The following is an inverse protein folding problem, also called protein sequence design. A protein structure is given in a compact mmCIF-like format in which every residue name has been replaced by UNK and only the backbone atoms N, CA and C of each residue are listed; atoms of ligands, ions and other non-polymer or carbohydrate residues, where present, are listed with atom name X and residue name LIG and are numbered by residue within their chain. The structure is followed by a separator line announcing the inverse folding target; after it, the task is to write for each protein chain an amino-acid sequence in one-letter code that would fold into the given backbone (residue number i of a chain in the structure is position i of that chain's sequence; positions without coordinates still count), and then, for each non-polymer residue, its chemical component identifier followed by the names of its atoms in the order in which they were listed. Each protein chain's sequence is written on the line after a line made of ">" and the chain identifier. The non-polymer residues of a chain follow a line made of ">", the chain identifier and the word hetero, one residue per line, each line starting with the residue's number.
data_IF_403554358172
#
_entry.id   IF_403554358172
#
_cell.length_a   1.000
_cell.length_b   1.000
_cell.length_c   1.000
_cell.angle_alpha   90.00
_cell.angle_beta   90.00
_cell.angle_gamma   90.00
#
_symmetry.space_group_name_H-M   'P 1'
#
loop_
_entity.id
_entity.type
_entity.pdbx_description
1 polymer ?
#
# COMPACT_ATOMS: atom_id res chain seq x y z
N UNK A 1 86.15 38.08 44.30
CA UNK A 1 86.04 37.27 43.40
C UNK A 1 84.41 36.59 43.74
N UNK A 2 83.53 37.25 44.39
CA UNK A 2 82.27 37.05 45.46
C UNK A 2 81.28 37.83 44.08
N UNK A 3 81.50 39.27 43.70
CA UNK A 3 80.44 39.92 43.05
C UNK A 3 79.86 39.31 41.28
N UNK A 4 81.10 39.59 40.56
CA UNK A 4 81.18 39.02 39.18
C UNK A 4 79.82 37.00 39.15
N UNK A 5 80.19 36.40 40.16
CA UNK A 5 79.05 34.97 39.87
C UNK A 5 77.95 35.42 40.43
N UNK A 6 77.56 36.92 41.18
CA UNK A 6 76.13 36.68 41.42
C UNK A 6 75.55 37.65 40.33
N UNK A 7 75.88 38.29 39.67
CA UNK A 7 75.57 39.05 38.72
C UNK A 7 75.30 38.15 36.83
N UNK A 8 75.93 36.82 36.57
CA UNK A 8 76.05 36.06 35.60
C UNK A 8 74.73 35.08 36.11
N UNK A 9 74.47 35.06 37.33
CA UNK A 9 73.23 34.26 38.04
C UNK A 9 72.03 35.31 38.13
N UNK A 10 72.12 36.26 38.25
CA UNK A 10 70.92 36.67 38.10
C UNK A 10 70.81 37.19 36.22
N UNK A 11 71.64 37.10 35.97
CA UNK A 11 71.14 37.55 34.26
C UNK A 11 70.83 35.77 33.58
N UNK A 12 71.37 34.76 34.01
CA UNK A 12 71.21 33.63 33.71
C UNK A 12 69.41 33.35 34.40
N UNK A 13 69.01 33.58 35.32
CA UNK A 13 67.75 33.11 35.77
C UNK A 13 66.98 34.29 35.34
N UNK A 14 67.11 36.07 34.79
CA UNK A 14 66.08 36.43 33.78
C UNK A 14 66.14 35.95 32.31
N UNK A 15 67.27 35.22 31.84
CA UNK A 15 66.61 34.98 30.60
C UNK A 15 66.20 33.59 30.38
N UNK A 16 66.27 32.83 31.56
CA UNK A 16 65.51 31.72 31.67
C UNK A 16 63.84 31.61 32.25
N UNK A 17 63.98 32.80 32.91
CA UNK A 17 62.53 33.68 32.35
C UNK A 17 61.79 33.76 31.55
N UNK A 18 62.30 34.62 30.44
CA UNK A 18 62.34 34.87 29.35
C UNK A 18 61.85 33.80 28.40
N UNK A 19 62.49 32.75 28.31
CA UNK A 19 62.54 31.57 27.63
C UNK A 19 61.24 31.06 28.03
N UNK A 20 61.03 30.49 29.52
CA UNK A 20 59.83 30.18 30.00
C UNK A 20 58.67 30.71 29.74
N UNK A 21 58.71 32.31 29.19
CA UNK A 21 57.83 33.15 29.30
C UNK A 21 57.24 32.74 27.91
N UNK A 22 58.19 32.80 27.06
CA UNK A 22 57.97 32.49 25.79
C UNK A 22 57.84 31.54 25.18
N UNK A 23 57.95 30.31 25.43
CA UNK A 23 57.36 29.12 25.49
C UNK A 23 55.94 28.52 26.03
N UNK A 24 55.52 29.70 26.91
CA UNK A 24 54.53 29.51 27.61
C UNK A 24 52.82 30.46 26.54
N UNK A 25 53.98 31.67 25.92
CA UNK A 25 52.69 32.32 25.05
C UNK A 25 52.82 31.15 23.43
N UNK A 26 54.35 30.62 23.44
CA UNK A 26 54.06 29.86 22.24
C UNK A 26 52.66 28.78 21.89
N UNK A 27 52.69 28.02 23.61
CA UNK A 27 52.38 26.93 23.63
C UNK A 27 51.04 27.80 23.55
N UNK A 28 50.55 28.88 24.76
CA UNK A 28 48.87 29.23 24.80
C UNK A 28 48.77 29.87 23.01
N UNK A 29 49.10 30.28 22.08
CA UNK A 29 49.06 30.52 20.85
C UNK A 29 48.98 29.44 19.98
N UNK A 30 49.78 28.32 19.98
CA UNK A 30 49.29 27.13 19.08
C UNK A 30 47.92 26.22 19.94
N UNK A 31 47.03 26.65 21.28
CA UNK A 31 46.69 25.75 21.70
C UNK A 31 45.19 26.78 21.32
N UNK A 32 45.13 28.46 20.97
CA UNK A 32 44.21 28.89 20.74
C UNK A 32 44.05 28.50 19.15
N UNK A 33 44.73 28.34 18.42
CA UNK A 33 44.41 28.27 17.02
C UNK A 33 44.12 26.82 16.33
N UNK A 34 44.60 25.70 17.61
CA UNK A 34 44.15 24.33 17.44
C UNK A 34 42.26 24.39 17.42
N UNK A 35 42.06 25.20 18.29
CA UNK A 35 40.75 25.69 19.03
C UNK A 35 40.20 26.03 17.92
N UNK A 36 40.53 26.89 17.76
CA UNK A 36 39.84 27.75 16.31
C UNK A 36 39.93 26.76 14.98
N UNK A 37 40.67 26.27 15.00
CA UNK A 37 40.69 24.88 13.54
C UNK A 37 39.67 24.20 13.91
N UNK A 38 39.47 23.31 15.12
CA UNK A 38 38.43 22.50 15.82
C UNK A 38 37.22 22.93 15.75
N UNK A 39 37.18 24.19 16.05
CA UNK A 39 36.13 24.67 16.03
C UNK A 39 35.21 25.28 14.49
N UNK A 40 36.15 25.86 13.75
CA UNK A 40 35.88 25.77 12.17
C UNK A 40 35.48 24.73 11.57
N UNK A 41 36.32 23.43 12.13
CA UNK A 41 36.08 22.60 11.46
C UNK A 41 34.59 21.92 11.72
N UNK A 42 34.51 21.69 13.01
CA UNK A 42 33.23 21.31 13.49
C UNK A 42 31.95 22.29 13.22
N UNK A 43 32.24 23.45 12.76
CA UNK A 43 31.38 24.39 12.64
C UNK A 43 31.00 24.10 10.70
N UNK A 44 32.32 24.17 9.82
CA UNK A 44 32.17 23.12 8.61
C UNK A 44 31.30 21.91 8.91
N UNK A 45 31.84 21.23 9.57
CA UNK A 45 30.98 19.96 9.75
C UNK A 45 29.58 20.16 9.79
N UNK A 46 28.91 21.08 10.79
CA UNK A 46 27.62 21.36 10.96
C UNK A 46 26.83 22.07 9.78
N UNK A 47 27.64 22.71 9.20
CA UNK A 47 26.81 23.14 8.00
C UNK A 47 26.85 22.28 6.73
N UNK A 48 27.40 20.85 6.89
CA UNK A 48 27.52 19.75 5.83
C UNK A 48 26.77 19.10 6.52
N UNK A 49 26.84 18.84 7.95
CA UNK A 49 26.03 17.75 8.36
C UNK A 49 24.74 18.03 8.65
N UNK A 50 24.12 17.14 7.88
CA UNK A 50 22.50 17.26 7.98
C UNK A 50 22.34 15.77 7.76
N UNK A 51 21.62 15.04 9.23
CA UNK A 51 21.25 14.10 9.45
C UNK A 51 20.22 13.71 8.34
N UNK A 52 20.10 14.68 7.46
CA UNK A 52 19.11 14.14 6.33
C UNK A 52 19.70 13.78 5.65
N UNK A 53 21.06 14.67 4.97
CA UNK A 53 21.63 13.85 3.62
C UNK A 53 22.73 12.97 3.95
N UNK A 54 21.99 11.71 3.88
CA UNK A 54 22.76 10.06 3.56
C UNK A 54 22.34 10.35 2.22
N UNK A 55 23.16 8.79 1.86
CA UNK A 55 23.27 8.76 0.32
C UNK A 55 21.80 8.03 -0.20
N UNK A 56 21.44 8.03 0.81
CA UNK A 56 19.63 7.49 -0.14
C UNK A 56 18.62 8.70 -0.32
N UNK A 57 19.26 10.28 0.68
CA UNK A 57 18.54 11.31 0.19
C UNK A 57 19.23 12.03 -1.31
N UNK A 58 20.49 11.47 -1.18
CA UNK A 58 21.32 12.16 -2.43
C UNK A 58 20.47 10.92 -3.86
N UNK A 59 20.41 9.71 -3.75
CA UNK A 59 19.84 8.61 -4.71
C UNK A 59 18.47 9.52 -5.22
N UNK A 60 17.43 9.73 -3.72
CA UNK A 60 16.06 10.35 -4.09
C UNK A 60 16.35 11.62 -5.30
N UNK A 61 17.28 12.09 -4.36
CA UNK A 61 17.23 13.56 -5.68
C UNK A 61 17.56 13.19 -6.75
N UNK A 62 18.61 12.46 -6.87
CA UNK A 62 19.37 12.22 -8.55
C UNK A 62 18.16 11.18 -9.63
N UNK A 63 16.97 10.41 -8.65
CA UNK A 63 16.21 9.28 -9.58
C UNK A 63 14.88 10.39 -9.77
N UNK A 64 14.62 11.68 -8.60
CA UNK A 64 13.84 12.60 -8.66
C UNK A 64 12.72 13.01 -10.26
N UNK A 65 13.78 13.17 -11.18
CA UNK A 65 13.43 12.81 -12.50
C UNK A 65 12.38 11.83 -12.94
N UNK A 66 13.18 10.63 -12.40
CA UNK A 66 12.64 9.30 -13.62
C UNK A 66 11.15 8.73 -12.66
N UNK A 67 11.63 9.37 -11.21
CA UNK A 67 9.73 9.28 -10.62
C UNK A 67 8.78 9.64 -10.82
N UNK A 68 9.16 11.24 -11.44
CA UNK A 68 8.44 12.18 -11.77
C UNK A 68 7.61 11.27 -13.39
N UNK A 69 8.56 10.94 -14.10
CA UNK A 69 8.20 11.10 -15.49
C UNK A 69 7.29 9.31 -14.92
N UNK A 70 7.41 8.49 -13.84
CA UNK A 70 6.98 7.51 -13.64
C UNK A 70 5.52 8.09 -13.18
N UNK A 71 5.26 8.40 -12.65
CA UNK A 71 4.26 9.34 -11.74
C UNK A 71 3.68 9.79 -12.46
N UNK A 72 3.58 10.95 -13.18
CA UNK A 72 2.85 10.96 -14.57
C UNK A 72 2.57 10.01 -15.59
N UNK A 73 2.98 9.42 -16.07
CA UNK A 73 3.11 8.54 -17.02
C UNK A 73 1.58 7.02 -16.64
N UNK A 74 2.14 6.41 -15.14
CA UNK A 74 0.96 5.60 -14.45
C UNK A 74 -0.30 6.32 -14.44
N UNK A 75 -0.72 7.55 -14.10
CA UNK A 75 -1.70 8.68 -14.25
C UNK A 75 -2.29 8.23 -15.21
N UNK A 76 -2.29 8.35 -16.89
CA UNK A 76 -2.65 8.01 -17.76
C UNK A 76 -3.09 6.93 -18.51
N UNK A 77 -1.90 5.88 -17.84
CA UNK A 77 -2.21 4.69 -17.84
C UNK A 77 -3.53 3.98 -17.12
N UNK A 78 -3.80 4.71 -15.51
CA UNK A 78 -4.83 4.44 -15.27
C UNK A 78 -5.93 4.54 -15.44
N UNK A 79 -6.17 5.71 -16.66
CA UNK A 79 -7.55 5.85 -17.06
C UNK A 79 -7.60 4.50 -18.08
N UNK A 80 -7.01 4.12 -18.87
CA UNK A 80 -6.67 2.87 -19.71
C UNK A 80 -7.10 1.57 -19.44
N UNK A 81 -6.30 1.56 -17.75
CA UNK A 81 -6.37 0.59 -17.20
C UNK A 81 -7.87 0.24 -16.10
N UNK A 82 -8.79 1.18 -16.20
CA UNK A 82 -10.43 1.61 -15.97
C UNK A 82 -10.85 0.89 -17.44
N UNK A 83 -10.51 1.90 -18.52
CA UNK A 83 -11.36 1.58 -19.78
C UNK A 83 -11.37 -0.39 -19.90
N UNK A 84 -10.26 -0.93 -19.45
CA UNK A 84 -10.21 -1.97 -19.63
C UNK A 84 -10.73 -3.07 -19.15
N UNK A 85 -10.66 -2.60 -17.91
CA UNK A 85 -11.33 -3.64 -16.94
C UNK A 85 -13.02 -3.85 -17.14
N UNK A 86 -13.58 -2.26 -17.53
CA UNK A 86 -14.92 -2.28 -18.08
C UNK A 86 -15.36 -2.60 -19.57
N UNK A 87 -13.97 -2.84 -20.51
CA UNK A 87 -14.38 -3.47 -21.83
C UNK A 87 -14.43 -4.94 -21.38
N UNK A 88 -13.42 -5.87 -20.88
CA UNK A 88 -13.24 -7.30 -20.59
C UNK A 88 -14.42 -7.67 -19.55
N UNK A 89 -15.33 -6.56 -18.43
CA UNK A 89 -15.87 -7.63 -17.97
C UNK A 89 -17.48 -7.36 -18.47
N UNK A 90 -17.52 -5.93 -19.32
CA UNK A 90 -18.78 -6.07 -20.44
C UNK A 90 -18.33 -6.99 -21.34
N UNK A 91 -17.05 -7.31 -22.31
CA UNK A 91 -17.33 -8.59 -23.35
C UNK A 91 -18.01 -10.23 -22.39
N UNK A 92 -17.39 -10.21 -21.48
CA UNK A 92 -17.49 -11.45 -20.67
C UNK A 92 -19.24 -11.69 -20.35
N UNK A 93 -19.87 -10.31 -19.94
CA UNK A 93 -20.99 -10.57 -19.65
C UNK A 93 -21.94 -10.66 -20.78
N UNK A 94 -21.34 -9.76 -22.17
CA UNK A 94 -21.96 -9.62 -23.17
C UNK A 94 -22.01 -11.00 -23.85
N UNK A 95 -21.22 -12.10 -23.75
CA UNK A 95 -20.87 -13.33 -23.92
C UNK A 95 -22.12 -14.45 -23.36
N UNK A 96 -21.76 -14.31 -21.88
CA UNK A 96 -22.96 -14.62 -21.01
C UNK A 96 -24.39 -15.03 -21.61
N UNK A 97 -24.86 -13.58 -21.58
CA UNK A 97 -26.24 -13.58 -22.06
C UNK A 97 -26.75 -13.58 -23.31
N UNK A 98 -25.87 -13.18 -24.33
CA UNK A 98 -25.67 -13.88 -25.71
C UNK A 98 -25.74 -15.10 -26.25
N UNK A 99 -24.68 -15.61 -25.76
CA UNK A 99 -24.22 -17.10 -26.18
C UNK A 99 -24.70 -18.07 -25.22
N UNK A 100 -24.46 -18.08 -23.68
CA UNK A 100 -25.05 -18.91 -22.80
C UNK A 100 -25.69 -19.14 -22.58
N UNK A 101 -26.61 -18.12 -22.19
CA UNK A 101 -27.94 -18.60 -21.43
C UNK A 101 -28.98 -18.66 -22.23
N UNK A 102 -28.74 -18.55 -23.65
CA UNK A 102 -29.94 -19.11 -24.28
C UNK A 102 -29.78 -20.91 -24.22
N UNK A 103 -28.52 -21.38 -24.40
CA UNK A 103 -28.36 -22.76 -24.04
C UNK A 103 -28.21 -23.11 -22.82
N UNK A 104 -28.36 -22.77 -21.60
CA UNK A 104 -28.79 -22.85 -20.37
C UNK A 104 -29.92 -23.07 -20.25
N UNK A 105 -30.81 -21.68 -21.31
CA UNK A 105 -32.46 -22.31 -21.14
C UNK A 105 -32.89 -23.08 -21.71
N UNK A 106 -32.63 -23.47 -22.74
CA UNK A 106 -32.41 -24.90 -23.53
C UNK A 106 -32.42 -25.90 -22.96
N UNK A 107 -31.46 -26.34 -22.92
CA UNK A 107 -30.47 -27.46 -22.07
C UNK A 107 -30.51 -27.63 -20.75
N UNK A 108 -30.62 -26.99 -19.67
CA UNK A 108 -30.27 -27.44 -18.13
C UNK A 108 -31.76 -27.29 -17.75
N UNK A 109 -32.00 -28.19 -16.77
CA UNK A 109 -33.07 -28.35 -16.09
C UNK A 109 -34.07 -27.10 -15.16
N UNK A 110 -34.65 -26.53 -14.73
CA UNK A 110 -35.35 -25.61 -14.21
C UNK A 110 -34.67 -25.11 -12.90
N UNK A 111 -33.97 -25.91 -11.99
CA UNK A 111 -33.09 -25.42 -10.70
C UNK A 111 -32.27 -25.12 -10.91
N UNK A 112 -31.33 -25.66 -12.51
CA UNK A 112 -29.53 -24.86 -12.67
C UNK A 112 -30.20 -23.50 -13.21
N UNK A 113 -31.38 -23.47 -13.84
CA UNK A 113 -31.63 -22.11 -14.80
C UNK A 113 -31.92 -21.37 -13.56
N UNK A 114 -32.36 -21.30 -12.74
CA UNK A 114 -32.90 -20.30 -11.77
C UNK A 114 -31.23 -20.17 -10.57
N UNK A 115 -30.51 -21.08 -10.56
CA UNK A 115 -29.52 -21.15 -9.43
C UNK A 115 -28.36 -20.09 -10.61
N UNK A 116 -28.30 -20.15 -12.26
CA UNK A 116 -27.87 -19.45 -12.98
C UNK A 116 -28.57 -17.87 -13.20
N UNK A 117 -29.28 -17.93 -13.00
CA UNK A 117 -30.33 -16.23 -13.18
C UNK A 117 -29.89 -15.97 -11.75
N UNK A 118 -30.16 -16.59 -10.95
CA UNK A 118 -30.22 -15.38 -9.45
C UNK A 118 -28.62 -15.36 -9.01
N UNK A 119 -27.50 -16.46 -9.21
CA UNK A 119 -26.25 -16.34 -8.25
C UNK A 119 -25.55 -15.69 -9.38
N UNK A 120 -25.66 -15.25 -10.82
CA UNK A 120 -25.16 -14.60 -12.11
C UNK A 120 -25.37 -13.24 -11.47
N UNK A 121 -26.67 -12.91 -11.02
CA UNK A 121 -27.23 -11.32 -11.04
C UNK A 121 -26.76 -11.03 -10.27
N UNK A 122 -26.63 -12.16 -8.81
CA UNK A 122 -26.24 -11.27 -8.15
C UNK A 122 -25.43 -11.00 -7.77
N UNK A 123 -24.35 -11.75 -8.30
CA UNK A 123 -22.71 -11.53 -8.29
C UNK A 123 -22.33 -10.39 -9.20
N UNK A 124 -23.25 -10.55 -10.52
CA UNK A 124 -22.62 -9.34 -11.50
C UNK A 124 -23.46 -7.92 -10.82
N UNK A 125 -24.45 -7.36 -10.47
CA UNK A 125 -24.32 -6.41 -9.22
C UNK A 125 -23.47 -6.43 -8.03
N UNK A 126 -22.96 -7.25 -7.42
CA UNK A 126 -22.04 -6.88 -6.51
C UNK A 126 -20.62 -6.13 -7.38
N UNK A 127 -19.95 -7.18 -7.93
CA UNK A 127 -18.99 -6.94 -9.11
C UNK A 127 -19.09 -5.28 -9.59
N UNK A 128 -20.04 -4.99 -10.25
CA UNK A 128 -20.10 -3.72 -10.62
C UNK A 128 -20.19 -2.87 -9.41
N UNK A 129 -21.07 -2.69 -8.40
CA UNK A 129 -21.48 -1.72 -7.28
C UNK A 129 -19.74 -1.76 -6.88
N UNK A 130 -19.29 -2.82 -5.91
CA UNK A 130 -17.75 -2.77 -5.60
C UNK A 130 -16.87 -1.96 -6.76
N UNK A 131 -16.78 -2.14 -8.14
CA UNK A 131 -15.83 -1.86 -8.74
C UNK A 131 -16.24 -0.14 -8.50
N UNK A 132 -17.59 -0.20 -8.98
CA UNK A 132 -17.81 1.41 -9.01
C UNK A 132 -17.51 2.61 -8.01
N UNK A 133 -17.63 1.76 -7.13
CA UNK A 133 -17.26 2.44 -5.54
C UNK A 133 -15.97 2.47 -5.17
N UNK A 134 -15.44 1.55 -5.57
CA UNK A 134 -13.67 1.72 -5.78
C UNK A 134 -13.09 2.46 -6.38
N UNK A 135 -13.44 2.97 -7.71
CA UNK A 135 -12.94 3.91 -8.54
C UNK A 135 -13.38 5.43 -8.18
N UNK A 136 -14.58 5.56 -7.39
CA UNK A 136 -15.50 7.24 -7.39
C UNK A 136 -15.05 7.21 -6.26
N UNK A 137 -15.17 6.63 -5.01
CA UNK A 137 -14.87 7.15 -3.54
C UNK A 137 -13.55 6.89 -3.27
N UNK A 138 -13.63 8.58 -3.05
CA UNK A 138 -11.94 9.25 -2.28
C UNK A 138 -11.05 8.60 -1.38
N UNK A 139 -10.61 7.91 -1.34
CA UNK A 139 -9.77 7.17 -0.10
C UNK A 139 -9.59 7.26 1.22
N UNK A 140 -9.96 9.09 1.70
CA UNK A 140 -10.01 9.74 2.65
C UNK A 140 -8.24 10.40 2.79
N UNK A 141 -8.16 11.93 3.13
CA UNK A 141 -7.00 12.72 3.15
C UNK A 141 -7.02 13.37 4.39
N UNK A 142 -5.96 14.14 4.98
CA UNK A 142 -5.85 14.56 5.92
C UNK A 142 -6.27 15.90 5.73
N UNK A 143 -7.11 16.78 6.72
CA UNK A 143 -6.73 18.12 6.79
C UNK A 143 -6.18 18.88 6.46
N UNK A 144 -6.09 20.33 6.07
CA UNK A 144 -4.56 20.88 5.10
C UNK A 144 -4.78 21.81 6.11
N UNK A 145 -5.31 22.17 7.01
CA UNK A 145 -5.33 22.94 8.14
C UNK A 145 -5.46 22.16 9.22
N UNK A 146 -4.76 21.61 10.12
CA UNK A 146 -5.06 20.39 11.57
C UNK A 146 -5.10 21.65 12.45
N UNK A 147 -6.24 21.28 13.09
CA UNK A 147 -6.22 21.77 14.49
C UNK A 147 -5.08 21.13 15.04
N UNK A 148 -4.98 22.45 16.73
CA UNK A 148 -3.74 21.83 17.51
C UNK A 148 -3.33 20.90 18.06
N UNK A 149 -4.76 19.51 17.72
CA UNK A 149 -5.34 18.78 18.61
C UNK A 149 -5.31 17.10 17.68
N UNK A 150 -4.98 17.71 16.84
CA UNK A 150 -4.70 16.41 15.87
C UNK A 150 -3.21 15.35 16.17
N UNK A 151 -3.31 14.40 16.56
CA UNK A 151 -2.37 13.77 16.86
C UNK A 151 -2.10 12.94 15.56
N UNK A 152 -0.97 13.54 15.38
CA UNK A 152 0.38 13.40 14.45
C UNK A 152 1.63 12.86 14.87
N UNK A 153 1.58 11.37 14.21
CA UNK A 153 3.19 10.70 14.58
C UNK A 153 4.25 11.04 13.96
N UNK A 154 4.05 11.65 12.92
CA UNK A 154 5.23 12.19 12.06
C UNK A 154 5.18 13.66 10.95
N UNK A 155 5.77 14.14 10.39
CA UNK A 155 5.54 15.21 9.17
C UNK A 155 5.60 15.00 8.06
N UNK A 156 5.29 15.10 6.85
CA UNK A 156 5.18 14.74 5.57
C UNK A 156 6.08 15.52 5.16
N UNK A 157 7.51 15.23 4.44
CA UNK A 157 7.93 16.29 3.94
C UNK A 157 7.65 16.72 2.71
N UNK A 158 7.08 16.27 1.98
CA UNK A 158 6.17 16.73 0.56
C UNK A 158 5.75 17.50 0.53
N UNK A 159 4.20 17.48 1.69
CA UNK A 159 3.29 18.20 1.95
C UNK A 159 3.19 19.35 2.91
N UNK A 160 4.20 19.09 3.59
CA UNK A 160 4.67 19.86 4.74
C UNK A 160 3.54 19.52 5.74
N UNK A 161 3.17 18.85 6.46
CA UNK A 161 1.65 18.47 6.77
C UNK A 161 1.70 17.77 7.97
N UNK A 162 1.31 17.74 8.97
CA UNK A 162 1.03 16.73 10.10
C UNK A 162 0.68 15.21 9.55
N UNK A 163 1.19 14.20 10.20
CA UNK A 163 0.71 12.72 9.46
C UNK A 163 0.18 12.06 10.17
N UNK A 164 -1.06 11.93 10.10
CA UNK A 164 -1.90 11.20 11.46
C UNK A 164 -1.44 9.77 11.67
N UNK A 165 -1.05 8.82 12.23
CA UNK A 165 -1.05 7.61 12.65
C UNK A 165 -1.88 6.86 11.11
N UNK A 166 -1.06 5.94 10.55
CA UNK A 166 -1.37 5.07 9.60
C UNK A 166 -1.67 5.84 8.07
N UNK A 167 -1.20 6.67 7.70
CA UNK A 167 -1.51 7.78 7.07
C UNK A 167 -0.30 7.57 6.21
N UNK A 168 -0.10 7.60 4.72
CA UNK A 168 1.29 8.14 3.88
C UNK A 168 0.96 9.00 2.66
N UNK A 169 2.07 9.34 2.17
CA UNK A 169 2.17 10.49 1.42
C UNK A 169 2.00 9.33 0.01
N UNK A 170 1.53 9.38 -1.01
CA UNK A 170 1.05 8.78 -2.60
C UNK A 170 2.00 10.22 -3.66
N UNK A 171 2.75 9.85 -3.95
CA UNK A 171 3.60 10.36 -4.86
C UNK A 171 2.53 10.70 -5.95
N UNK A 172 2.24 9.69 -6.80
CA UNK A 172 0.94 9.62 -8.19
C UNK A 172 -0.33 10.42 -7.62
N UNK A 173 -1.06 10.18 -6.36
CA UNK A 173 -1.60 11.23 -5.77
C UNK A 173 -1.40 12.35 -5.78
N UNK A 174 -0.16 12.78 -5.24
CA UNK A 174 0.19 13.87 -5.08
C UNK A 174 -0.39 14.36 -3.79
N UNK A 175 -0.49 13.37 -2.73
CA UNK A 175 -1.11 14.04 -1.49
C UNK A 175 -0.98 12.72 -0.30
N UNK A 176 -1.47 12.73 0.86
CA UNK A 176 -1.04 12.25 2.11
C UNK A 176 -2.40 11.69 1.86
N UNK A 177 -2.43 10.28 2.04
CA UNK A 177 -3.68 9.13 1.86
C UNK A 177 -4.24 8.71 3.52
N UNK A 178 -5.31 8.66 3.60
CA UNK A 178 -5.39 8.28 5.61
C UNK A 178 -5.51 6.61 5.13
N UNK A 179 -4.96 5.66 6.43
CA UNK A 179 -4.55 4.51 6.38
C UNK A 179 -4.17 3.99 4.42
N UNK A 180 -3.20 4.31 4.28
CA UNK A 180 -2.72 4.38 3.03
C UNK A 180 -2.79 2.84 2.31
N UNK A 181 -3.56 1.88 1.56
CA UNK A 181 -2.83 0.75 1.00
C UNK A 181 -1.34 0.63 -0.13
N UNK A 182 -2.23 1.35 -1.55
CA UNK A 182 -1.31 1.37 -2.33
C UNK A 182 -2.30 2.73 -3.00
N UNK A 183 -1.26 2.64 -4.06
CA UNK A 183 -2.16 3.49 -5.30
C UNK A 183 -2.15 2.29 -6.78
N UNK A 184 -3.73 2.09 -6.83
CA UNK A 184 -4.08 1.27 -8.06
C UNK A 184 -4.09 1.34 -8.95
N UNK A 185 -3.75 1.62 -10.32
CA UNK A 185 -3.54 1.83 -11.33
C UNK A 185 -4.81 1.22 -12.41
N UNK A 186 -5.81 0.15 -12.19
CA UNK A 186 -6.76 -0.32 -12.45
C UNK A 186 -8.24 -0.04 -11.60
N UNK A 187 -7.70 0.95 -10.91
CA UNK A 187 -9.05 2.39 -10.22
C UNK A 187 -8.56 3.23 -10.67
N UNK A 188 -7.90 3.74 -11.15
CA UNK A 188 -6.89 5.19 -11.42
C UNK A 188 -7.57 5.81 -10.21
N UNK A 189 -6.88 5.38 -8.86
CA UNK A 189 -7.22 5.53 -7.08
C UNK A 189 -6.41 5.10 -6.37
N UNK A 190 -6.12 6.13 -5.41
CA UNK A 190 -5.54 5.15 -4.02
C UNK A 190 -6.65 4.67 -3.35
N UNK A 191 -6.14 3.13 -2.88
CA UNK A 191 -6.76 2.59 -2.19
C UNK A 191 -6.41 2.83 -0.55
N UNK A 192 -7.36 3.41 0.36
CA UNK A 192 -7.08 4.19 1.63
C UNK A 192 -8.33 3.73 2.69
N UNK A 193 -8.17 4.34 3.72
CA UNK A 193 -9.87 4.29 4.99
C UNK A 193 -10.92 4.09 3.94
N UNK A 194 -11.27 5.21 3.47
CA UNK A 194 -12.89 4.90 2.77
C UNK A 194 -13.00 3.95 1.72
N UNK A 195 -12.15 3.52 1.23
CA UNK A 195 -12.17 2.59 -0.01
C UNK A 195 -11.68 1.08 -0.29
N UNK A 196 -10.86 0.82 0.80
CA UNK A 196 -10.16 -0.60 0.83
C UNK A 196 -11.25 -1.54 1.06
N UNK A 197 -12.52 -1.14 1.33
CA UNK A 197 -13.24 -2.68 1.46
C UNK A 197 -14.01 -2.46 0.21
N UNK A 198 -14.20 -1.69 -0.65
CA UNK A 198 -14.86 -1.86 -1.74
C UNK A 198 -13.86 -2.16 -3.29
N UNK A 199 -12.76 -2.05 -3.06
CA UNK A 199 -11.61 -2.70 -3.69
C UNK A 199 -11.19 -4.36 -3.27
N UNK A 200 -10.81 -4.47 -1.68
CA UNK A 200 -11.34 -5.96 -1.67
C UNK A 200 -12.30 -6.69 -1.92
N UNK A 201 -13.88 -6.08 -1.61
CA UNK A 201 -14.68 -7.12 -2.12
C UNK A 201 -14.66 -7.22 -3.45
N UNK A 202 -14.24 -6.04 -4.56
CA UNK A 202 -14.02 -5.81 -5.98
C UNK A 202 -13.55 -7.36 -6.28
N UNK A 203 -12.37 -7.43 -5.82
CA UNK A 203 -11.75 -8.38 -5.93
C UNK A 203 -12.71 -10.28 -5.75
N UNK A 204 -12.97 -10.03 -4.49
CA UNK A 204 -13.73 -10.71 -4.31
C UNK A 204 -14.84 -11.61 -4.65
N UNK A 205 -15.45 -10.78 -4.99
CA UNK A 205 -16.92 -10.70 -6.72
C UNK A 205 -16.56 -11.51 -7.54
N UNK A 206 -15.48 -10.39 -8.29
CA UNK A 206 -15.12 -10.55 -9.90
C UNK A 206 -14.13 -12.30 -9.81
N UNK A 207 -13.18 -12.60 -8.34
CA UNK A 207 -12.57 -13.90 -8.54
C UNK A 207 -13.96 -15.52 -8.04
N UNK A 208 -15.23 -14.59 -7.71
CA UNK A 208 -16.33 -15.48 -7.63
C UNK A 208 -16.66 -15.87 -8.83
N UNK A 209 -16.83 -14.36 -9.58
CA UNK A 209 -17.43 -14.61 -11.07
C UNK A 209 -16.80 -15.48 -11.65
N UNK A 210 -15.33 -15.08 -11.82
CA UNK A 210 -14.63 -15.54 -12.83
C UNK A 210 -14.95 -17.65 -12.39
N UNK A 211 -14.07 -17.60 -11.07
CA UNK A 211 -14.47 -19.09 -10.42
C UNK A 211 -15.70 -20.09 -11.53
N UNK A 212 -16.94 -19.22 -10.74
CA UNK A 212 -18.04 -19.58 -11.25
C UNK A 212 -18.22 -19.90 -12.90
N UNK A 213 -18.21 -18.51 -13.57
CA UNK A 213 -18.02 -19.13 -15.29
C UNK A 213 -17.23 -20.15 -15.23
N UNK A 214 -15.76 -19.95 -15.34
CA UNK A 214 -14.85 -21.14 -15.53
C UNK A 214 -15.48 -22.56 -15.03
N UNK A 215 -16.34 -22.76 -14.11
CA UNK A 215 -16.71 -24.20 -13.27
C UNK A 215 -17.74 -24.33 -14.83
N UNK A 216 -18.91 -23.69 -14.78
CA UNK A 216 -19.95 -24.01 -15.26
C UNK A 216 -19.93 -23.66 -16.59
N UNK A 217 -18.86 -22.79 -17.45
CA UNK A 217 -18.42 -23.39 -18.70
C UNK A 217 -17.37 -24.16 -19.45
N UNK A 218 -17.59 -25.43 -18.35
CA UNK A 218 -16.32 -26.23 -18.59
C UNK A 218 -16.81 -27.42 -19.66
N UNK A 219 -18.22 -27.77 -19.89
CA UNK A 219 -18.33 -28.64 -20.78
C UNK A 219 -18.45 -28.15 -22.20
N UNK A 220 -18.97 -26.93 -22.39
CA UNK A 220 -19.08 -26.29 -23.49
C UNK A 220 -17.61 -25.54 -24.03
N UNK A 221 -16.58 -24.93 -22.85
CA UNK A 221 -15.80 -24.76 -23.56
C UNK A 221 -14.44 -26.12 -24.43
N UNK A 222 -14.82 -27.39 -23.57
CA UNK A 222 -14.54 -28.57 -23.99
C UNK A 222 -14.61 -28.48 -25.58
N UNK A 223 -16.23 -28.63 -25.81
CA UNK A 223 -17.01 -29.04 -26.83
C UNK A 223 -16.72 -28.04 -28.23
N UNK A 224 -16.18 -26.71 -27.20
CA UNK A 224 -16.20 -25.65 -28.38
C UNK A 224 -14.71 -25.81 -28.44
N UNK A 225 -13.24 -26.24 -27.83
CA UNK A 225 -12.03 -26.59 -28.17
C UNK A 225 -11.66 -27.46 -29.10
N UNK A 226 -12.70 -28.54 -28.67
CA UNK A 226 -12.63 -29.91 -29.67
C UNK A 226 -12.69 -28.80 -31.23
N UNK A 227 -13.96 -28.98 -31.60
CA UNK A 227 -14.15 -28.53 -32.20
C UNK A 227 -13.94 -27.56 -33.37
N UNK A 228 -13.22 -26.56 -32.61
CA UNK A 228 -11.94 -25.82 -33.20
C UNK A 228 -10.75 -26.61 -33.47
N UNK A 229 -10.34 -27.41 -33.36
CA UNK A 229 -9.23 -28.12 -33.25
C UNK A 229 -9.33 -29.19 -34.56
N UNK A 230 -10.69 -29.70 -34.92
CA UNK A 230 -10.97 -31.02 -35.80
C UNK A 230 -11.38 -29.64 -36.89
N UNK A 231 -11.47 -28.43 -37.07
CA UNK A 231 -11.73 -27.43 -38.24
C UNK A 231 -9.85 -27.36 -39.00
N UNK A 232 -8.98 -27.42 -37.70
CA UNK A 232 -7.23 -26.86 -38.31
C UNK A 232 -6.67 -28.31 -38.81
N UNK A 233 -7.67 -29.51 -38.95
CA UNK A 233 -6.87 -30.90 -39.35
C UNK A 233 -7.73 -31.16 -40.43
N UNK A 234 -9.24 -30.93 -40.53
CA UNK A 234 -9.61 -31.49 -41.94
C UNK A 234 -10.33 -30.27 -42.37
N UNK A 235 -10.75 -30.27 -43.92
CA UNK A 235 -11.18 -28.85 -44.65
C UNK A 235 -12.33 -29.04 -44.20
N UNK A 236 -12.76 -27.70 -43.94
CA UNK A 236 -13.46 -27.36 -43.17
C UNK A 236 -14.85 -27.40 -43.44
N UNK A 237 -16.69 -28.24 -42.62
CA UNK A 237 -17.74 -28.10 -43.33
C UNK A 237 -18.16 -26.83 -43.15
N UNK A 238 -19.03 -26.90 -43.93
CA UNK A 238 -19.71 -25.64 -44.05
C UNK A 238 -20.66 -24.93 -42.94
N UNK A 239 -19.59 -24.63 -42.24
CA UNK A 239 -20.29 -24.01 -40.81
C UNK A 239 -20.08 -22.29 -40.79
N UNK A 240 -21.46 -21.94 -40.78
CA UNK A 240 -21.88 -20.50 -40.60
C UNK A 240 -20.95 -19.25 -40.22
N UNK A 241 -21.06 -18.12 -40.48
CA UNK A 241 -19.72 -17.29 -39.91
C UNK A 241 -20.12 -17.07 -38.27
N UNK A 242 -21.37 -17.43 -37.70
CA UNK A 242 -22.19 -17.61 -36.23
C UNK A 242 -21.43 -18.40 -35.33
N UNK A 243 -21.53 -19.76 -36.47
CA UNK A 243 -21.31 -20.77 -35.01
C UNK A 243 -19.62 -20.65 -34.67
N UNK A 244 -18.63 -20.68 -35.82
CA UNK A 244 -17.42 -20.21 -35.55
C UNK A 244 -16.79 -18.80 -34.77
N UNK A 245 -17.63 -17.90 -34.83
CA UNK A 245 -17.51 -16.28 -33.47
C UNK A 245 -18.18 -16.93 -32.32
N UNK A 246 -19.09 -18.09 -32.35
CA UNK A 246 -19.90 -19.00 -31.05
C UNK A 246 -18.70 -19.57 -30.30
N UNK A 247 -17.90 -20.68 -31.43
CA UNK A 247 -17.18 -21.97 -30.42
C UNK A 247 -15.98 -20.21 -29.72
N UNK A 248 -15.13 -20.08 -30.58
CA UNK A 248 -14.14 -18.67 -30.31
C UNK A 248 -14.63 -17.98 -29.31
N UNK A 249 -15.81 -17.38 -29.33
CA UNK A 249 -16.18 -16.58 -27.91
C UNK A 249 -16.20 -17.60 -27.24
N UNK A 250 -16.94 -18.24 -26.58
CA UNK A 250 -16.44 -19.18 -25.15
C UNK A 250 -15.53 -20.00 -24.60
N UNK A 251 -14.21 -20.20 -25.99
CA UNK A 251 -12.87 -20.39 -25.53
C UNK A 251 -12.30 -18.83 -25.00
N UNK A 252 -12.67 -17.79 -25.65
CA UNK A 252 -11.96 -16.47 -25.22
C UNK A 252 -13.11 -15.63 -23.48
N UNK A 253 -14.08 -16.31 -23.59
CA UNK A 253 -14.48 -15.91 -22.01
C UNK A 253 -13.98 -16.81 -20.99
N UNK A 254 -13.97 -18.62 -21.20
CA UNK A 254 -13.31 -19.33 -20.52
C UNK A 254 -11.77 -19.28 -19.90
N UNK A 255 -11.07 -19.05 -20.88
CA UNK A 255 -9.43 -18.79 -20.61
C UNK A 255 -9.59 -17.34 -19.88
N UNK A 256 -10.17 -16.55 -20.29
CA UNK A 256 -10.22 -14.61 -19.52
C UNK A 256 -10.65 -14.93 -18.19
N UNK A 257 -11.84 -15.81 -17.95
CA UNK A 257 -11.88 -15.60 -16.50
C UNK A 257 -11.19 -16.77 -15.54
N UNK A 258 -10.40 -18.06 -16.41
CA UNK A 258 -9.65 -18.67 -15.72
C UNK A 258 -8.70 -18.09 -15.33
N UNK A 259 -7.71 -17.43 -16.48
CA UNK A 259 -7.01 -16.29 -16.34
C UNK A 259 -6.81 -15.47 -14.78
N UNK A 260 -8.12 -14.49 -14.90
CA UNK A 260 -8.49 -13.65 -14.20
C UNK A 260 -8.59 -14.48 -12.68
N UNK A 261 -9.46 -15.32 -12.69
CA UNK A 261 -9.65 -15.77 -11.43
C UNK A 261 -8.15 -16.23 -10.60
N UNK A 262 -7.45 -16.68 -11.14
CA UNK A 262 -5.88 -17.14 -10.78
C UNK A 262 -4.95 -15.94 -10.59
N UNK A 263 -4.93 -15.15 -11.37
CA UNK A 263 -4.18 -13.95 -11.18
C UNK A 263 -4.98 -12.62 -9.97
N UNK A 264 -6.09 -12.51 -10.17
CA UNK A 264 -7.06 -12.10 -8.91
C UNK A 264 -7.23 -12.48 -7.48
N UNK A 265 -7.37 -14.00 -7.65
CA UNK A 265 -8.14 -14.82 -6.73
C UNK A 265 -5.81 -14.63 -5.43
N UNK A 266 -4.89 -14.47 -6.47
CA UNK A 266 -4.07 -14.60 -6.13
C UNK A 266 -3.75 -13.39 -4.70
N UNK A 267 -3.96 -12.28 -5.68
CA UNK A 267 -4.01 -11.17 -4.92
C UNK A 267 -5.08 -10.78 -3.64
N UNK A 268 -6.08 -11.40 -4.11
CA UNK A 268 -7.05 -11.58 -3.31
C UNK A 268 -6.90 -12.27 -1.44
N UNK A 269 -6.01 -13.46 -1.76
CA UNK A 269 -5.82 -14.04 -0.59
C UNK A 269 -4.56 -13.32 -0.31
N UNK A 270 -3.46 -13.11 -0.81
CA UNK A 270 -2.54 -11.73 -0.48
C UNK A 270 -3.77 -10.34 0.69
N UNK A 271 -4.56 -10.00 0.12
CA UNK A 271 -5.00 -8.93 1.07
C UNK A 271 -5.91 -9.47 2.25
N UNK A 272 -6.22 -10.84 2.23
CA UNK A 272 -6.94 -11.78 2.90
C UNK A 272 -5.94 -11.69 4.11
N UNK A 273 -4.59 -12.14 3.77
CA UNK A 273 -3.42 -12.24 4.70
C UNK A 273 -3.61 -11.19 5.91
N UNK A 274 -3.10 -9.63 4.81
CA UNK A 274 -2.97 -8.73 5.25
C UNK A 274 -4.05 -8.20 6.47
N UNK A 275 -5.57 -8.16 6.07
CA UNK A 275 -6.97 -7.79 6.72
C UNK A 275 -6.63 -8.65 7.94
N UNK A 276 -6.59 -9.79 7.89
CA UNK A 276 -5.96 -11.23 8.98
C UNK A 276 -5.44 -10.79 10.07
N UNK A 277 -4.56 -10.05 9.81
CA UNK A 277 -3.06 -9.67 10.37
C UNK A 277 -3.39 -7.73 10.74
N UNK A 278 -4.35 -7.29 10.84
CA UNK A 278 -5.01 -5.80 10.72
C UNK A 278 -3.64 -4.85 10.20
N UNK A 279 -3.25 -5.30 9.22
CA UNK A 279 -2.19 -4.82 8.67
C UNK A 279 -2.38 -4.23 6.94
N UNK A 280 -2.23 -2.92 6.81
CA UNK A 280 -1.85 -2.34 5.46
C UNK A 280 -0.53 -3.12 4.86
N UNK A 281 -0.76 -3.02 3.58
CA UNK A 281 0.43 -3.75 2.32
C UNK A 281 1.78 -2.57 2.78
N UNK A 282 1.23 -1.13 3.03
CA UNK A 282 2.85 -0.27 3.81
C UNK A 282 3.08 -0.79 5.26
N UNK A 283 2.46 -1.09 5.50
CA UNK A 283 2.25 -1.82 7.50
C UNK A 283 3.16 -2.85 7.61
N UNK A 284 2.87 -3.67 6.78
CA UNK A 284 3.52 -5.18 6.48
C UNK A 284 5.03 -5.15 6.96
N UNK A 285 5.60 -3.83 5.56
CA UNK A 285 6.99 -3.90 5.60
C UNK A 285 7.31 -3.22 6.36
N UNK A 286 6.58 -2.18 7.25
CA UNK A 286 6.93 -1.25 8.62
C UNK A 286 7.09 -2.08 9.65
N UNK A 287 6.24 -3.17 9.76
CA UNK A 287 5.67 -4.06 11.16
C UNK A 287 7.25 -5.06 11.01
N UNK A 288 7.42 -5.35 9.88
CA UNK A 288 8.60 -6.37 9.28
C UNK A 288 9.91 -5.67 9.86
N UNK A 289 10.40 -4.72 9.35
CA UNK A 289 11.37 -4.13 9.78
C UNK A 289 11.35 -3.80 11.53
N UNK A 290 10.53 -3.46 11.68
CA UNK A 290 10.33 -3.65 13.31
C UNK A 290 10.51 -4.22 14.24
N UNK A 291 9.45 -5.50 14.00
CA UNK A 291 9.85 -6.91 14.35
C UNK A 291 11.59 -7.05 14.16
N UNK A 292 11.95 -7.22 13.30
CA UNK A 292 13.77 -7.74 13.18
C UNK A 292 14.07 -6.48 14.10
N UNK A 293 13.85 -5.51 14.14
CA UNK A 293 14.50 -3.95 15.23
C UNK A 293 13.87 -4.78 17.11
N UNK A 294 13.06 -5.02 17.16
CA UNK A 294 12.87 -5.63 18.36
C UNK A 294 13.54 -6.37 19.22
N UNK A 295 13.55 -7.75 17.84
CA UNK A 295 14.34 -9.50 18.02
C UNK A 295 15.63 -9.09 18.18
N UNK A 296 16.30 -8.28 17.84
CA UNK A 296 17.92 -8.08 18.00
C UNK A 296 17.88 -7.44 19.62
N UNK A 297 16.64 -6.92 20.84
CA UNK A 297 16.98 -6.34 21.38
C UNK A 297 15.93 -7.35 22.64
N UNK A 298 15.33 -8.71 21.79
CA UNK A 298 15.20 -9.72 22.93
C UNK A 298 13.88 -9.23 23.37
N UNK A 299 12.66 -8.30 22.18
CA UNK A 299 11.56 -7.90 22.81
C UNK A 299 10.73 -8.81 21.46
N UNK A 300 9.54 -8.33 22.00
CA UNK A 300 8.56 -9.15 21.13
C UNK A 300 7.26 -7.92 20.77
N UNK A 301 7.65 -8.25 18.97
CA UNK A 301 6.98 -7.29 18.79
C UNK A 301 5.14 -7.60 18.44
N UNK A 302 4.21 -6.47 19.07
CA UNK A 302 2.57 -7.06 18.75
C UNK A 302 2.33 -6.07 17.97
N UNK A 303 1.62 -6.37 17.07
CA UNK A 303 0.95 -5.12 15.90
C UNK A 303 -0.45 -4.29 16.84
N UNK A 304 0.19 -3.04 16.76
CA UNK A 304 -1.24 -2.32 17.65
C UNK A 304 -2.32 -2.06 17.32
N UNK A 305 -2.57 -2.42 16.33
CA UNK A 305 -4.13 -2.36 15.21
C UNK A 305 -4.31 -3.39 14.87
N UNK A 306 -4.03 -4.89 15.47
CA UNK A 306 -5.18 -6.06 15.42
C UNK A 306 -5.65 -6.08 16.89
N UNK A 307 -7.22 -6.86 16.27
CA UNK A 307 -7.84 -7.08 17.06
C UNK A 307 -7.86 -8.62 16.90
N UNK A 308 -7.16 -9.18 16.54
CA UNK A 308 -7.20 -10.56 16.24
C UNK A 308 -7.55 -11.32 14.75
N UNK A 309 -7.33 -12.24 14.38
CA UNK A 309 -7.89 -12.75 13.32
C UNK A 309 -10.02 -12.16 12.32
N UNK A 310 -10.26 -12.39 13.38
CA UNK A 310 -11.69 -12.08 13.60
C UNK A 310 -12.41 -10.67 13.51
N UNK A 311 -11.64 -10.08 14.49
CA UNK A 311 -11.65 -8.92 14.78
C UNK A 311 -11.37 -8.24 13.97
N UNK A 312 -10.58 -8.13 12.92
CA UNK A 312 -10.07 -7.65 12.45
C UNK A 312 -10.91 -7.45 10.92
N UNK A 313 -10.99 -8.12 10.29
CA UNK A 313 -11.75 -8.70 9.62
C UNK A 313 -13.74 -7.69 9.73
N UNK A 314 -14.32 -7.67 11.26
CA UNK A 314 -15.14 -7.08 11.43
C UNK A 314 -14.89 -5.70 11.64
N UNK A 315 -13.81 -5.26 12.07
CA UNK A 315 -13.54 -3.65 11.82
C UNK A 315 -13.09 -3.28 10.21
N UNK A 316 -12.96 -3.99 9.45
CA UNK A 316 -12.31 -3.55 8.40
C UNK A 316 -13.74 -3.65 7.18
N UNK A 317 -14.42 -4.98 7.38
CA UNK A 317 -16.26 -4.91 6.88
C UNK A 317 -17.50 -4.26 7.58
N UNK A 318 -16.38 -3.47 8.72
CA UNK A 318 -17.62 -2.42 9.35
C UNK A 318 -18.69 -3.24 9.81
N UNK A 319 -18.77 -4.59 10.40
CA UNK A 319 -19.51 -5.85 11.16
C UNK A 319 -19.31 -5.83 12.46
N UNK A 320 -20.78 -4.96 13.17
CA UNK A 320 -20.85 -5.13 14.69
C UNK A 320 -22.01 -6.02 15.20
N UNK A 321 -22.66 -6.28 14.05
CA UNK A 321 -24.01 -6.77 14.73
C UNK A 321 -24.26 -7.92 13.36
N UNK A 322 -25.12 -9.39 13.79
CA UNK A 322 -25.10 -10.56 12.95
C UNK A 322 -25.54 -10.14 11.48
N UNK A 323 -26.38 -9.12 11.46
CA UNK A 323 -27.26 -8.73 10.45
C UNK A 323 -26.15 -7.74 9.75
N UNK A 324 -25.77 -7.19 10.14
CA UNK A 324 -24.91 -6.52 9.13
C UNK A 324 -23.77 -7.51 8.01
N UNK A 325 -23.46 -8.49 8.67
CA UNK A 325 -23.10 -9.23 7.79
C UNK A 325 -23.59 -9.93 6.20
N UNK A 326 -25.52 -9.23 6.25
CA UNK A 326 -26.24 -9.60 5.32
C UNK A 326 -26.03 -8.20 4.67
N UNK A 327 -26.66 -7.37 5.01
CA UNK A 327 -26.95 -5.80 4.85
C UNK A 327 -25.59 -4.98 4.00
N UNK A 328 -24.06 -5.54 4.69
CA UNK A 328 -23.00 -4.86 4.72
C UNK A 328 -21.98 -5.17 3.74
N UNK A 329 -22.49 -7.00 3.59
CA UNK A 329 -21.34 -7.53 2.93
C UNK A 329 -22.22 -8.77 1.60
N UNK A 330 -23.06 -8.55 1.81
CA UNK A 330 -24.05 -9.75 0.75
C UNK A 330 -24.41 -8.93 -0.20
N UNK A 331 -25.45 -7.20 0.36
CA UNK A 331 -25.89 -6.54 -0.39
C UNK A 331 -24.60 -5.32 -0.87
N UNK A 332 -25.32 -4.49 -1.52
CA UNK A 332 -24.61 -3.52 -2.40
C UNK A 332 -24.77 -2.76 -1.38
N UNK A 333 -23.84 -1.61 -0.42
CA UNK A 333 -23.83 -1.27 0.91
C UNK A 333 -22.56 0.37 0.96
N UNK A 334 -23.14 1.27 0.82
CA UNK A 334 -22.24 2.82 0.82
C UNK A 334 -21.62 2.73 2.24
N UNK A 335 -22.24 2.26 2.56
CA UNK A 335 -21.66 2.72 4.53
C UNK A 335 -20.64 2.82 4.77
N UNK A 336 -19.62 3.70 5.59
CA UNK A 336 -19.05 4.08 5.98
C UNK A 336 -17.96 3.24 6.42
N UNK A 337 -16.44 3.25 6.45
CA UNK A 337 -15.66 2.69 7.64
C UNK A 337 -15.86 3.03 8.75
N UNK A 338 -15.24 2.30 10.24
CA UNK A 338 -15.55 2.51 11.60
C UNK A 338 -14.10 4.02 11.28
N UNK A 339 -14.74 5.19 12.26
CA UNK A 339 -13.94 6.05 12.47
C UNK A 339 -13.34 7.10 11.40
N UNK A 340 -12.94 8.33 11.35
CA UNK A 340 -12.86 9.18 10.53
C UNK A 340 -10.87 8.97 9.91
N UNK A 341 -10.74 8.01 10.51
CA UNK A 341 -8.87 7.51 9.84
C UNK A 341 -7.70 8.01 10.15
N UNK A 342 -8.30 9.52 11.16
CA UNK A 342 -7.28 10.09 11.43
C UNK A 342 -7.15 9.68 13.27
N UNK A 343 -7.83 9.15 13.40
CA UNK A 343 -7.59 8.04 15.01
C UNK A 343 -7.85 6.91 14.98
N UNK A 344 -7.03 6.16 15.59
CA UNK A 344 -7.11 4.59 15.56
C UNK A 344 -7.34 3.81 17.26
N UNK A 345 -8.43 3.44 17.38
CA UNK A 345 -8.62 2.80 18.36
C UNK A 345 -7.20 1.84 18.62
N UNK A 346 -6.88 1.58 19.70
CA UNK A 346 -5.48 0.49 20.27
C UNK A 346 -6.26 -0.72 20.85
N UNK A 347 -6.08 -2.27 20.90
CA UNK A 347 -6.76 -3.35 21.48
C UNK A 347 -6.31 -3.05 23.05
N UNK A 348 -7.14 -3.28 23.91
CA UNK A 348 -7.08 -3.26 25.10
C UNK A 348 -5.38 -3.80 25.65
N UNK A 349 -5.37 -4.42 25.10
CA UNK A 349 -3.71 -4.80 25.61
C UNK A 349 -2.41 -4.09 25.37
N UNK A 350 -3.20 -3.17 24.36
CA UNK A 350 -1.68 -2.33 23.93
C UNK A 350 -2.05 -1.10 24.23
N UNK A 351 -3.60 -0.37 25.04
CA UNK A 351 -4.09 0.61 26.12
C UNK A 351 -3.45 0.80 27.64
N UNK A 352 -3.31 -0.38 27.77
CA UNK A 352 -3.15 -0.98 29.33
C UNK A 352 -1.12 -0.63 29.66
N UNK A 353 -0.98 -0.88 28.16
CA UNK A 353 1.00 -0.12 28.10
C UNK A 353 1.13 0.87 28.31
N UNK A 354 0.11 2.09 27.86
CA UNK A 354 -0.37 3.07 28.18
C UNK A 354 -0.20 3.83 29.00
N UNK A 355 -0.60 3.27 29.58
CA UNK A 355 -1.12 4.03 31.34
C UNK A 355 0.39 4.01 31.94
N UNK A 356 0.62 5.23 32.47
CA UNK A 356 2.17 5.21 33.17
C UNK A 356 1.81 4.19 34.24
N UNK A 357 3.29 4.14 34.79
CA UNK A 357 3.31 3.41 36.21
C UNK A 357 3.62 4.52 37.08
N UNK A 358 1.93 5.12 37.11
CA UNK A 358 1.95 6.24 38.33
C UNK A 358 0.65 5.76 39.28
N UNK A 359 1.47 4.50 39.53
CA UNK A 359 0.60 4.15 40.98
C UNK A 359 1.08 2.53 40.73
N UNK A 360 2.21 3.03 41.99
CA UNK A 360 2.66 2.36 43.08
C UNK A 360 4.07 3.09 43.81
#
# INVERSE_FOLDING_TARGET
>A
MRSRRRMYSAVMRLFLKCLRIGQRRRFWLTQQVEQLWLYGHLCLRSLFYNSFADSDTALDALFEPIYWLVDHVTRWFGVVFVGLVITLTTSVVGIVYICLLPVILQTYPIPWIFWHVIYGHWNLVMIVFHYYMAITTQPGYPPQHPKNDLAAVSICRKCIAPKPARTHHCSICNRCVLKMDHHCPWLNNCVGHYNHRYFFSFMLFMTMGCIYSSISGWDMFWEAYAAIETYSQTPPPTFSFRQRAFHKSIVYAWVLCSSVALALGALMLWHSALITRGETSIERHINRKEKKRLQKKSKIFRNPYSFGPLGNWKVFLGVERHRHWITRVLLPSPHPPYGSGLSWETPPYVAQQKTPLLAI
#
